data_IF_731487814363
#
_entry.id   IF_731487814363
#
_cell.length_a   1.000
_cell.length_b   1.000
_cell.length_c   1.000
_cell.angle_alpha   90.00
_cell.angle_beta   90.00
_cell.angle_gamma   90.00
#
_symmetry.space_group_name_H-M   'P 1'
#
loop_
_entity.id
_entity.type
_entity.pdbx_description
1 polymer ?
#
# COMPACT_ATOMS: atom_id res chain seq x y z
N UNK A 1 -1.74 -21.02 -7.14
CA UNK A 1 -1.75 -20.00 -7.52
C UNK A 1 -0.95 -18.52 -7.29
N UNK A 2 -0.41 -17.88 -7.58
CA UNK A 2 -0.19 -16.26 -7.39
C UNK A 2 1.07 -16.17 -7.81
N UNK A 3 1.29 -16.94 -9.34
CA UNK A 3 2.74 -16.00 -9.70
C UNK A 3 2.45 -15.00 -10.17
N UNK A 4 0.93 -14.58 -10.88
CA UNK A 4 0.74 -13.03 -11.50
C UNK A 4 1.27 -11.55 -10.92
N UNK A 5 1.50 -11.89 -9.44
CA UNK A 5 1.83 -10.09 -8.72
C UNK A 5 3.54 -10.53 -8.03
N UNK A 6 3.80 -11.32 -7.79
CA UNK A 6 5.44 -11.62 -7.45
C UNK A 6 6.20 -10.55 -7.58
N UNK A 7 6.45 -9.88 -8.94
CA UNK A 7 7.28 -9.30 -9.60
C UNK A 7 7.17 -7.52 -8.83
N UNK A 8 5.78 -7.60 -8.43
CA UNK A 8 4.56 -5.94 -8.05
C UNK A 8 4.95 -6.17 -6.72
N UNK A 9 4.88 -6.96 -5.86
CA UNK A 9 5.17 -7.36 -4.57
C UNK A 9 6.59 -7.31 -3.92
N UNK A 10 7.73 -7.89 -4.76
CA UNK A 10 9.24 -7.41 -4.49
C UNK A 10 9.15 -5.90 -4.91
N UNK A 11 8.70 -5.51 -5.56
CA UNK A 11 8.90 -3.57 -5.67
C UNK A 11 7.93 -3.35 -4.71
N UNK A 12 7.48 -4.05 -4.10
CA UNK A 12 6.65 -3.28 -3.00
C UNK A 12 7.56 -3.68 -1.74
N UNK A 13 8.04 -4.26 -1.42
CA UNK A 13 9.29 -4.70 -0.48
C UNK A 13 10.66 -4.00 -0.35
N UNK A 14 11.08 -4.30 -2.14
CA UNK A 14 12.11 -3.35 -1.98
C UNK A 14 11.81 -2.00 -1.98
N UNK A 15 11.20 -1.38 -2.32
CA UNK A 15 11.02 -0.06 -1.49
C UNK A 15 10.64 -0.16 -0.38
N UNK A 16 9.61 -0.77 0.31
CA UNK A 16 10.11 -0.42 2.07
C UNK A 16 11.59 -1.05 2.66
N UNK A 17 12.18 -1.71 2.19
CA UNK A 17 13.74 -1.65 2.69
C UNK A 17 14.73 -1.00 2.29
N UNK A 18 14.92 -0.25 1.21
CA UNK A 18 15.43 0.70 -0.01
C UNK A 18 15.56 2.42 0.31
N UNK A 19 13.86 2.14 0.60
CA UNK A 19 13.80 4.01 1.17
C UNK A 19 14.32 4.44 2.08
N UNK A 20 14.88 4.23 3.37
CA UNK A 20 15.41 4.32 4.45
C UNK A 20 14.16 5.38 4.75
N UNK A 21 13.15 4.84 5.07
CA UNK A 21 11.65 5.50 6.01
C UNK A 21 10.95 5.00 6.87
N UNK A 22 11.56 3.44 6.71
CA UNK A 22 11.30 2.75 8.24
C UNK A 22 12.68 1.60 8.86
N UNK A 23 13.11 1.70 9.62
CA UNK A 23 13.78 0.46 10.44
C UNK A 23 13.13 -0.95 10.25
N UNK A 24 14.06 -1.54 10.34
CA UNK A 24 13.60 -3.35 10.69
C UNK A 24 12.64 -3.41 10.88
N UNK A 25 11.85 -3.31 12.27
CA UNK A 25 11.05 -3.17 13.40
C UNK A 25 9.75 -2.61 12.58
N UNK A 26 9.74 -0.98 11.44
CA UNK A 26 8.73 -0.75 10.54
C UNK A 26 8.41 -1.63 9.25
N UNK A 27 9.61 -1.87 8.52
CA UNK A 27 8.96 -2.72 7.23
C UNK A 27 9.02 -4.47 7.73
N UNK A 28 8.92 -4.93 8.41
CA UNK A 28 9.36 -6.73 9.24
C UNK A 28 7.68 -6.68 9.66
N UNK A 29 6.72 -5.34 10.00
CA UNK A 29 5.69 -5.55 9.85
C UNK A 29 4.71 -6.38 8.85
N UNK A 30 5.37 -5.89 7.70
CA UNK A 30 4.37 -5.93 5.78
C UNK A 30 5.77 -6.85 5.55
N UNK A 31 6.98 -7.34 6.00
CA UNK A 31 7.80 -8.23 5.26
C UNK A 31 8.01 -9.30 5.73
N UNK A 32 7.56 -9.93 7.61
CA UNK A 32 7.86 -10.48 8.00
C UNK A 32 7.11 -11.70 8.07
N UNK A 33 5.64 -11.09 7.89
CA UNK A 33 4.48 -12.30 7.65
C UNK A 33 4.23 -12.50 5.86
N UNK A 34 4.36 -13.53 5.13
CA UNK A 34 3.97 -13.49 3.84
C UNK A 34 2.59 -13.75 3.90
N UNK A 35 1.63 -14.16 4.49
CA UNK A 35 -0.01 -13.39 4.86
C UNK A 35 -0.63 -12.28 4.89
N UNK A 36 0.50 -11.20 5.54
CA UNK A 36 0.29 -10.10 5.69
C UNK A 36 -0.85 -9.80 4.06
N UNK A 37 -1.90 -8.99 3.94
CA UNK A 37 -2.49 -8.45 3.36
C UNK A 37 -1.80 -7.62 2.28
N UNK A 38 -1.81 -6.05 3.38
CA UNK A 38 -1.23 -5.15 2.61
C UNK A 38 -0.14 -5.06 1.36
N UNK A 39 0.81 -5.67 1.36
CA UNK A 39 1.69 -5.49 0.32
C UNK A 39 1.05 -6.01 -0.84
N UNK A 40 0.56 -7.08 -0.84
CA UNK A 40 -0.59 -8.21 -2.13
C UNK A 40 -1.61 -7.34 -2.29
N UNK A 41 -1.96 -6.33 -1.63
CA UNK A 41 -3.00 -5.57 -2.19
C UNK A 41 -2.25 -4.18 -2.71
N UNK A 42 -1.29 -3.55 -2.83
CA UNK A 42 -0.13 -3.08 -3.42
C UNK A 42 -0.39 -3.81 -4.82
N UNK A 43 0.58 -4.73 -4.69
CA UNK A 43 0.81 -5.61 -5.72
C UNK A 43 0.05 -5.72 -7.03
N UNK A 44 -1.52 -6.41 -6.68
CA UNK A 44 -2.26 -6.93 -7.43
C UNK A 44 -2.89 -5.47 -7.82
N UNK A 45 -3.09 -3.84 -7.38
CA UNK A 45 -3.22 -2.64 -7.97
C UNK A 45 -2.52 -2.29 -8.73
N UNK A 46 -1.17 -2.59 -8.70
CA UNK A 46 0.15 -2.10 -9.43
C UNK A 46 -0.02 -2.93 -10.91
N UNK A 47 -0.05 -4.41 -10.70
CA UNK A 47 0.17 -4.99 -11.86
C UNK A 47 -1.47 -4.75 -12.68
N UNK A 48 -2.73 -4.21 -12.29
CA UNK A 48 -3.98 -4.44 -12.93
C UNK A 48 -4.52 -3.03 -13.04
N UNK A 49 -3.79 -1.91 -12.62
CA UNK A 49 -3.76 -0.73 -12.83
C UNK A 49 -5.12 -0.22 -12.41
N UNK A 50 -5.41 -1.11 -10.91
CA UNK A 50 -6.83 -0.76 -10.09
C UNK A 50 -6.17 0.71 -9.15
N UNK A 51 -7.27 1.40 -8.74
CA UNK A 51 -7.13 2.33 -7.72
C UNK A 51 -7.19 1.49 -6.03
N UNK A 52 -6.41 1.72 -5.26
CA UNK A 52 -6.96 1.50 -3.92
C UNK A 52 -8.02 1.91 -3.02
N UNK A 53 -9.05 1.12 -2.95
CA UNK A 53 -10.27 2.11 -1.44
C UNK A 53 -9.57 1.53 -0.11
N UNK A 54 -9.19 2.91 0.59
CA UNK A 54 -9.23 2.48 1.74
C UNK A 54 -9.24 3.64 2.59
N UNK A 55 -9.56 3.51 4.07
CA UNK A 55 -10.00 4.77 4.72
C UNK A 55 -8.54 4.58 5.87
N UNK A 56 -7.59 4.31 5.35
CA UNK A 56 -6.19 4.80 6.10
C UNK A 56 -5.64 5.87 5.74
N UNK A 57 -5.27 6.63 6.99
CA UNK A 57 -4.45 8.16 6.63
C UNK A 57 -3.24 7.69 5.39
N UNK A 58 -3.06 8.64 4.75
CA UNK A 58 -1.63 8.92 4.24
C UNK A 58 -0.60 9.34 4.96
N UNK A 59 -0.40 8.63 5.39
CA UNK A 59 0.26 10.05 6.69
C UNK A 59 1.56 8.67 6.39
N UNK A 60 3.10 9.51 6.35
CA UNK A 60 4.23 8.45 6.83
C UNK A 60 5.46 8.85 7.18
N UNK A 61 6.62 7.90 7.10
CA UNK A 61 7.71 8.74 8.06
C UNK A 61 8.01 10.27 7.71
N UNK A 62 8.20 11.18 8.40
CA UNK A 62 8.65 12.52 8.35
C UNK A 62 10.04 12.61 9.33
N UNK A 63 10.54 12.84 8.33
CA UNK A 63 12.26 12.66 9.13
C UNK A 63 13.26 11.58 9.35
N UNK A 64 13.47 11.41 10.46
CA UNK A 64 13.92 9.82 11.10
C UNK A 64 13.36 8.86 10.43
N UNK A 65 13.64 7.69 10.10
CA UNK A 65 13.09 6.23 9.93
C UNK A 65 12.35 5.62 11.09
N UNK A 66 11.07 5.09 10.62
CA UNK A 66 9.93 5.09 11.42
C UNK A 66 9.91 3.61 11.58
N UNK A 67 9.79 3.42 13.20
CA UNK A 67 9.17 1.90 13.73
C UNK A 67 7.94 1.08 13.33
N UNK A 68 7.19 2.54 13.19
CA UNK A 68 5.72 2.09 13.03
C UNK A 68 5.36 1.46 11.53
N UNK A 69 4.79 0.89 11.49
CA UNK A 69 3.85 -0.35 10.40
C UNK A 69 3.69 0.90 8.99
N UNK A 70 3.94 0.63 8.03
CA UNK A 70 4.11 1.11 6.87
C UNK A 70 2.34 1.78 6.59
N UNK A 71 2.02 2.20 5.77
CA UNK A 71 0.51 3.03 5.74
C UNK A 71 -0.06 2.48 3.85
N UNK A 72 -1.13 1.63 3.70
CA UNK A 72 -1.46 1.17 2.22
C UNK A 72 -0.81 3.13 1.37
N UNK A 73 -1.95 4.12 1.79
CA UNK A 73 -1.80 4.86 0.78
C UNK A 73 -0.11 5.76 0.58
N UNK A 74 0.41 5.68 1.37
CA UNK A 74 1.91 6.07 1.25
C UNK A 74 2.27 5.46 0.90
N UNK A 75 2.25 4.00 0.69
CA UNK A 75 3.48 3.17 0.01
C UNK A 75 2.75 3.57 -1.37
N UNK A 76 1.46 3.04 -1.43
CA UNK A 76 0.97 2.88 -2.90
C UNK A 76 0.96 4.16 -3.62
N UNK A 77 0.85 5.54 -3.17
CA UNK A 77 1.15 6.59 -4.20
C UNK A 77 2.45 6.85 -4.45
N UNK A 78 3.39 6.05 -3.88
CA UNK A 78 5.33 5.84 -4.22
C UNK A 78 5.44 5.53 -5.30
N UNK A 79 4.50 3.71 -5.54
CA UNK A 79 4.40 3.11 -6.71
C UNK A 79 3.79 3.45 -7.52
N UNK A 80 3.22 4.90 -7.37
CA UNK A 80 2.16 5.10 -8.41
C UNK A 80 0.68 4.50 -8.64
N UNK A 81 0.62 4.08 -7.55
CA UNK A 81 -0.71 3.24 -7.19
C UNK A 81 -1.93 4.25 -6.43
N UNK A 82 -2.94 4.49 -7.49
CA UNK A 82 -3.91 5.78 -7.04
C UNK A 82 -4.62 5.36 -5.60
N UNK A 83 -4.98 5.44 -4.82
CA UNK A 83 -5.87 5.60 -3.63
C UNK A 83 -6.76 6.86 -3.00
N UNK A 84 -7.84 6.38 -2.70
CA UNK A 84 -9.42 6.95 -2.39
C UNK A 84 -9.91 6.57 -1.10
N UNK A 85 -10.28 7.81 -0.43
CA UNK A 85 -11.21 6.99 0.85
C UNK A 85 -12.63 6.50 0.09
N UNK A 86 -13.09 5.82 1.18
CA UNK A 86 -14.72 5.28 0.61
C UNK A 86 -15.52 6.20 -0.03
N UNK A 87 -15.82 7.56 0.80
CA UNK A 87 -16.51 8.54 0.89
C UNK A 87 -16.50 8.91 -0.58
N UNK A 88 -15.19 9.08 -0.92
CA UNK A 88 -14.69 9.76 -2.14
C UNK A 88 -15.45 8.66 -3.73
N UNK A 89 -15.13 7.49 -3.44
CA UNK A 89 -15.22 6.86 -4.31
C UNK A 89 -16.92 6.72 -4.58
N UNK A 90 -18.01 6.50 -3.31
CA UNK A 90 -19.41 6.76 -3.66
C UNK A 90 -19.54 7.63 -4.51
N UNK A 91 -18.93 8.94 -3.70
CA UNK A 91 -19.32 10.65 -4.53
C UNK A 91 -18.53 10.65 -6.05
N UNK A 92 -18.07 10.25 -6.54
CA UNK A 92 -17.30 9.70 -7.82
C UNK A 92 -18.17 9.09 -8.45
N UNK A 93 -18.65 8.27 -8.26
CA UNK A 93 -19.36 6.89 -8.50
C UNK A 93 -20.91 7.53 -8.90
N UNK A 94 -21.21 8.77 -8.50
CA UNK A 94 -22.51 9.37 -8.28
C UNK A 94 -23.52 8.42 -7.91
N UNK A 95 -23.11 7.22 -6.70
CA UNK A 95 -23.93 6.29 -6.74
C UNK A 95 -25.13 6.79 -5.26
N UNK A 96 -26.29 6.17 -5.43
CA UNK A 96 -27.76 6.88 -4.84
C UNK A 96 -27.75 5.47 -4.39
N UNK A 97 -28.06 5.89 -2.92
CA UNK A 97 -28.68 4.33 -2.40
C UNK A 97 -30.45 3.97 -2.55
N UNK A 98 -30.80 3.22 -2.79
CA UNK A 98 -32.03 2.54 -3.08
C UNK A 98 -32.66 2.61 -1.94
#
# INVERSE_FOLDING_TARGET
MSDAFITEYRSVTEYLMTSQKWTAAGYEQWTGDYNKADPWLIACALNKKMTIITNENKTGPNGLPSKVEPKIPYVANKLGVATMNFWDFLDNEKFIAE
#
